data_IF_705153251192
#
_entry.id   IF_705153251192
#
_cell.length_a   1.000
_cell.length_b   1.000
_cell.length_c   1.000
_cell.angle_alpha   90.00
_cell.angle_beta   90.00
_cell.angle_gamma   90.00
#
_symmetry.space_group_name_H-M   'P 1'
#
loop_
_entity.id
_entity.type
_entity.pdbx_description
1 polymer ?
#
# COMPACT_ATOMS: atom_id res chain seq x y z
N UNK A 1 -0.42 -14.78 4.15
CA UNK A 1 -0.41 -13.76 3.02
C UNK A 1 -0.91 -12.68 2.55
N UNK A 2 -0.85 -11.42 2.67
CA UNK A 2 -1.84 -10.14 2.59
C UNK A 2 -1.00 -9.80 1.21
N UNK A 3 -2.05 -9.36 0.31
CA UNK A 3 -2.08 -8.96 -0.64
C UNK A 3 -2.86 -7.13 -0.85
N UNK A 4 -1.83 -6.53 -1.57
CA UNK A 4 -2.56 -5.09 -1.38
C UNK A 4 -2.58 -4.38 -3.04
N UNK A 5 -3.65 -4.16 -3.09
CA UNK A 5 -3.72 -3.17 -4.68
C UNK A 5 -3.08 -2.18 -5.07
N UNK A 6 -2.01 -1.77 -5.84
CA UNK A 6 -1.17 -0.63 -5.69
C UNK A 6 -1.72 0.18 -6.72
N UNK A 7 -2.24 1.43 -6.57
CA UNK A 7 -3.05 2.24 -7.57
C UNK A 7 -2.38 4.15 -7.31
N UNK A 8 -2.45 4.57 -8.30
CA UNK A 8 -2.12 5.74 -8.05
C UNK A 8 -0.48 6.54 -8.09
N UNK A 9 -0.52 7.67 -8.08
CA UNK A 9 1.34 7.80 -8.04
C UNK A 9 2.01 7.43 -6.67
N UNK A 10 3.06 7.83 -6.71
CA UNK A 10 4.04 7.53 -5.83
C UNK A 10 3.32 7.77 -4.09
N UNK A 11 2.47 8.75 -3.39
CA UNK A 11 2.38 8.90 -2.29
C UNK A 11 1.06 7.93 -2.27
N UNK A 12 0.31 7.55 -3.25
CA UNK A 12 -0.75 6.57 -2.57
C UNK A 12 0.08 5.20 -2.55
N UNK A 13 1.24 4.68 -3.72
CA UNK A 13 1.74 3.37 -3.08
C UNK A 13 2.07 3.25 -1.83
N UNK A 14 2.69 4.43 -1.32
CA UNK A 14 3.06 4.60 -0.13
C UNK A 14 2.35 4.07 1.17
N UNK A 15 1.08 4.84 0.95
CA UNK A 15 0.37 4.81 1.98
C UNK A 15 -0.35 3.29 2.00
N UNK A 16 -0.85 2.45 0.87
CA UNK A 16 -0.51 1.17 0.60
C UNK A 16 -0.15 0.51 0.60
N UNK A 17 1.01 0.71 0.51
CA UNK A 17 2.66 -0.27 1.00
C UNK A 17 2.41 -0.22 2.55
N UNK A 18 2.51 0.75 2.89
CA UNK A 18 2.81 0.75 4.57
C UNK A 18 1.59 0.38 5.35
N UNK A 19 -0.01 0.02 4.97
CA UNK A 19 -0.79 -0.58 5.76
C UNK A 19 -0.62 -2.41 5.61
N UNK A 20 -0.08 -2.69 4.60
CA UNK A 20 0.14 -3.50 3.73
C UNK A 20 0.91 -4.37 4.86
N UNK A 21 2.05 -3.70 4.82
CA UNK A 21 3.36 -3.98 6.16
C UNK A 21 2.78 -4.19 7.08
N UNK A 22 1.96 -3.24 8.02
CA UNK A 22 1.78 -3.09 9.06
C UNK A 22 0.83 -4.63 9.07
N UNK A 23 -0.10 -5.10 8.13
CA UNK A 23 -0.61 -6.07 8.59
C UNK A 23 0.13 -7.19 8.58
N UNK A 24 0.85 -7.52 7.26
CA UNK A 24 1.81 -8.54 6.93
C UNK A 24 2.59 -8.47 8.67
N UNK A 25 3.62 -7.40 9.18
CA UNK A 25 4.10 -7.70 10.27
C UNK A 25 3.07 -8.24 11.80
N UNK A 26 1.84 -7.83 11.90
CA UNK A 26 1.03 -8.30 12.78
C UNK A 26 0.68 -9.69 12.65
N UNK A 27 0.51 -10.04 11.63
CA UNK A 27 0.46 -11.35 11.20
C UNK A 27 1.05 -12.18 11.04
N UNK A 28 2.53 -12.10 11.26
CA UNK A 28 3.77 -12.77 10.93
C UNK A 28 3.54 -13.79 9.43
N UNK A 29 3.41 -12.80 8.59
CA UNK A 29 3.02 -13.04 7.15
C UNK A 29 3.34 -12.64 6.19
N UNK A 30 4.02 -12.82 4.82
CA UNK A 30 4.53 -12.48 3.90
C UNK A 30 3.27 -11.15 2.70
N UNK A 31 3.89 -9.78 2.52
CA UNK A 31 3.01 -9.46 2.20
C UNK A 31 3.52 -9.46 0.55
N UNK A 32 3.03 -9.21 -0.36
CA UNK A 32 2.30 -9.35 -1.51
C UNK A 32 1.70 -8.24 -2.57
N UNK A 33 2.30 -7.21 -3.56
CA UNK A 33 1.76 -6.19 -4.26
C UNK A 33 0.69 -6.21 -5.22
N UNK A 34 -0.33 -6.30 -6.07
CA UNK A 34 -0.94 -6.06 -6.29
C UNK A 34 -0.55 -4.67 -7.88
N UNK A 35 0.36 -5.20 -8.54
CA UNK A 35 0.84 -3.80 -9.38
C UNK A 35 -0.01 -3.35 -10.95
N UNK A 36 -1.05 -4.87 -11.11
CA UNK A 36 -1.42 -5.11 -12.49
C UNK A 36 -2.29 -3.95 -13.09
N UNK A 37 -2.58 -3.41 -12.39
CA UNK A 37 -3.42 -1.44 -12.47
C UNK A 37 -2.71 -0.82 -13.28
N UNK A 38 -1.14 -0.54 -12.52
CA UNK A 38 0.01 0.70 -13.05
C UNK A 38 0.94 -0.30 -14.24
N UNK A 39 0.71 -1.35 -14.52
CA UNK A 39 1.16 -2.47 -15.69
C UNK A 39 0.28 -2.27 -16.93
N UNK A 40 -1.02 -1.64 -17.02
CA UNK A 40 -2.08 -1.91 -17.92
C UNK A 40 -2.30 -0.13 -18.25
N UNK A 41 -1.81 -0.32 -19.73
CA UNK A 41 -2.33 1.04 -20.69
C UNK A 41 -3.63 1.10 -20.15
N UNK A 42 -4.26 2.58 -19.58
CA UNK A 42 -5.33 3.22 -19.36
C UNK A 42 -5.48 4.54 -20.22
N UNK A 43 -6.80 5.30 -20.52
CA UNK A 43 -6.43 6.53 -21.41
C UNK A 43 -6.67 7.76 -20.72
N UNK A 44 -6.36 7.24 -18.77
CA UNK A 44 -6.09 8.22 -18.03
C UNK A 44 -4.77 8.84 -17.93
N UNK A 45 -4.14 9.27 -16.87
CA UNK A 45 -2.66 9.85 -16.05
C UNK A 45 -1.57 8.53 -16.04
N UNK A 46 -1.03 7.96 -16.60
CA UNK A 46 -0.27 6.54 -16.58
C UNK A 46 0.46 6.74 -15.82
N UNK A 47 -0.14 5.99 -14.35
CA UNK A 47 1.07 5.53 -13.32
C UNK A 47 2.03 4.01 -13.40
N UNK A 48 3.17 4.45 -13.41
CA UNK A 48 3.90 3.53 -13.00
C UNK A 48 3.98 2.84 -11.53
N UNK A 49 4.75 1.61 -11.59
CA UNK A 49 4.84 1.56 -10.33
C UNK A 49 6.40 2.05 -9.64
N UNK A 50 6.36 2.71 -8.82
CA UNK A 50 7.40 3.98 -8.58
C UNK A 50 8.23 3.09 -7.05
N UNK A 51 7.67 1.99 -6.04
CA UNK A 51 8.36 1.64 -5.18
C UNK A 51 9.56 1.14 -5.06
N UNK A 52 9.88 0.25 -6.19
CA UNK A 52 11.26 -0.16 -7.01
C UNK A 52 12.31 0.68 -6.21
N UNK A 53 12.18 2.06 -6.08
CA UNK A 53 13.12 2.47 -5.09
C UNK A 53 13.81 2.51 -4.22
N UNK A 54 13.20 2.10 -3.33
CA UNK A 54 13.31 2.01 -2.18
C UNK A 54 13.28 0.44 -1.57
N UNK A 55 13.74 0.28 -0.59
CA UNK A 55 14.50 -0.92 0.50
C UNK A 55 12.61 -2.13 0.66
N UNK A 56 11.22 -1.79 0.14
CA UNK A 56 10.32 -2.58 0.17
C UNK A 56 10.09 -4.42 0.42
N UNK A 57 9.80 -4.95 1.40
CA UNK A 57 9.88 -5.98 1.83
C UNK A 57 8.50 -6.33 1.46
N UNK A 58 8.21 -6.55 0.30
CA UNK A 58 7.43 -7.42 -0.41
C UNK A 58 7.34 -7.55 -1.86
N UNK A 59 6.91 -8.82 -2.18
CA UNK A 59 7.05 -9.59 -3.57
C UNK A 59 5.91 -8.86 -4.10
N UNK A 60 5.67 -9.33 -5.94
CA UNK A 60 4.56 -8.88 -6.33
C UNK A 60 3.92 -10.17 -6.81
N UNK A 61 2.45 -9.93 -6.77
CA UNK A 61 1.59 -10.86 -6.62
C UNK A 61 1.46 -11.48 -7.58
N UNK A 62 1.07 -12.53 -8.55
CA UNK A 62 0.88 -13.44 -9.13
C UNK A 62 -0.94 -13.29 -9.80
N UNK A 63 -1.14 -13.45 -10.63
CA UNK A 63 -2.68 -13.76 -11.03
C UNK A 63 -3.64 -14.69 -10.27
N UNK A 64 -3.00 -15.51 -10.09
CA UNK A 64 -3.73 -16.73 -9.60
C UNK A 64 -3.98 -16.47 -8.06
N UNK A 65 -2.97 -16.38 -7.30
CA UNK A 65 -2.98 -15.56 -6.02
C UNK A 65 -3.93 -14.15 -5.96
N UNK A 66 -4.20 -13.21 -6.48
CA UNK A 66 -5.22 -12.08 -6.70
C UNK A 66 -6.31 -12.55 -7.14
N UNK A 67 -6.79 -13.88 -8.03
CA UNK A 67 -7.86 -14.20 -8.13
C UNK A 67 -8.27 -15.24 -7.13
N UNK A 68 -7.14 -15.40 -6.63
CA UNK A 68 -7.83 -16.73 -4.83
C UNK A 68 -8.30 -15.79 -4.18
N UNK A 69 -8.05 -14.25 -3.54
CA UNK A 69 -8.49 -13.06 -2.33
C UNK A 69 -9.29 -12.60 -3.07
N UNK A 70 -8.98 -11.92 -3.97
CA UNK A 70 -9.77 -11.12 -4.92
C UNK A 70 -10.50 -11.63 -5.19
N UNK A 71 -11.18 -12.72 -5.83
CA UNK A 71 -12.03 -13.60 -6.65
C UNK A 71 -13.22 -12.69 -6.78
N UNK A 72 -13.72 -12.96 -8.52
CA UNK A 72 -15.19 -13.17 -8.24
C UNK A 72 -15.87 -14.01 -7.66
N UNK A 73 -15.46 -15.02 -7.22
CA UNK A 73 -16.26 -16.00 -6.35
C UNK A 73 -16.31 -15.61 -4.86
N UNK A 74 -15.30 -14.46 -4.13
CA UNK A 74 -15.46 -13.98 -3.38
C UNK A 74 -16.64 -12.83 -3.09
N UNK A 75 -17.01 -12.09 -4.16
CA UNK A 75 -18.36 -11.36 -4.05
C UNK A 75 -19.65 -12.17 -4.21
N UNK A 76 -19.33 -13.29 -5.09
CA UNK A 76 -20.79 -14.36 -5.22
C UNK A 76 -21.08 -14.80 -3.58
N UNK A 77 -19.92 -15.72 -2.93
CA UNK A 77 -19.81 -15.83 -1.24
C UNK A 77 -20.59 -14.53 -1.11
N UNK A 78 -20.15 -13.73 -0.78
CA UNK A 78 -20.84 -12.40 -0.17
C UNK A 78 -22.29 -12.71 -0.14
N UNK A 79 -22.38 -12.74 -1.43
CA UNK A 79 -24.17 -12.19 -1.88
C UNK A 79 -25.04 -13.66 -0.72
N UNK A 80 -24.28 -15.10 -1.15
CA UNK A 80 -24.90 -16.19 -0.63
C UNK A 80 -24.44 -16.47 1.04
N UNK A 81 -23.22 -16.06 1.30
CA UNK A 81 -22.55 -16.11 2.87
C UNK A 81 -23.55 -15.46 3.97
N UNK A 82 -24.54 -14.76 3.71
CA UNK A 82 -25.55 -14.30 4.25
C UNK A 82 -26.25 -14.79 4.83
N UNK A 83 -26.41 -16.24 4.32
CA UNK A 83 -27.26 -17.47 4.78
C UNK A 83 -26.51 -18.38 5.43
N UNK A 84 -25.76 -18.59 5.87
CA UNK A 84 -24.22 -19.91 6.45
C UNK A 84 -23.64 -19.47 7.55
N UNK A 85 -23.49 -17.99 8.03
CA UNK A 85 -22.62 -17.60 8.93
C UNK A 85 -21.04 -17.86 8.67
N UNK A 86 -21.15 -18.17 7.43
CA UNK A 86 -18.83 -18.40 7.43
C UNK A 86 -19.11 -16.92 7.16
N UNK A 87 -18.68 -16.36 7.98
CA UNK A 87 -17.76 -14.77 7.79
C UNK A 87 -16.27 -15.15 7.19
N UNK A 88 -15.88 -14.99 6.42
CA UNK A 88 -14.50 -14.67 5.79
C UNK A 88 -14.25 -14.41 4.55
N UNK A 89 -14.77 -12.72 3.96
CA UNK A 89 -14.62 -11.90 2.73
C UNK A 89 -12.74 -12.42 2.68
N UNK A 90 -12.38 -13.12 1.78
CA UNK A 90 -11.14 -12.62 1.70
C UNK A 90 -10.60 -10.89 0.99
N UNK A 91 -11.51 -10.56 0.64
CA UNK A 91 -11.78 -9.22 -0.53
C UNK A 91 -12.02 -8.28 0.83
N UNK A 92 -10.98 -7.46 1.26
CA UNK A 92 -11.44 -5.94 1.51
C UNK A 92 -11.05 -4.88 0.81
N UNK A 93 -12.87 -4.19 0.83
CA UNK A 93 -12.66 -2.61 0.25
C UNK A 93 -12.06 -1.99 1.25
N UNK A 94 -11.83 -0.50 1.05
CA UNK A 94 -11.82 0.66 2.08
C UNK A 94 -13.68 1.00 2.62
N UNK A 95 -13.97 1.65 3.19
CA UNK A 95 -15.39 2.13 3.01
C UNK A 95 -15.41 3.04 2.74
N UNK A 96 -14.43 4.45 3.29
CA UNK A 96 -14.30 5.95 3.24
C UNK A 96 -13.49 6.28 3.35
N UNK A 97 -12.41 7.42 2.95
CA UNK A 97 -11.57 8.07 2.87
C UNK A 97 -10.80 8.34 4.25
N UNK A 98 -11.77 8.24 5.29
CA UNK A 98 -11.42 8.51 7.18
C UNK A 98 -10.92 7.16 7.33
N UNK A 99 -9.81 7.39 8.59
CA UNK A 99 -9.30 6.17 8.99
C UNK A 99 -10.22 5.37 9.71
N UNK A 100 -9.99 4.06 9.38
CA UNK A 100 -11.11 3.03 9.52
C UNK A 100 -10.36 1.68 10.75
N UNK A 101 -10.63 1.86 11.62
CA UNK A 101 -9.90 1.22 12.80
C UNK A 101 -10.13 -0.57 12.25
N UNK A 102 -10.92 -0.98 12.47
CA UNK A 102 -11.16 -2.60 11.99
C UNK A 102 -10.12 -3.11 11.04
N UNK A 103 -9.80 -2.33 10.28
CA UNK A 103 -9.45 -2.86 8.88
C UNK A 103 -7.64 -3.95 9.84
N UNK A 104 -7.52 -2.73 11.02
CA UNK A 104 -6.06 -3.15 11.61
C UNK A 104 -5.96 -4.66 12.43
N UNK A 105 -7.76 -5.17 12.43
CA UNK A 105 -8.08 -6.00 13.11
C UNK A 105 -7.99 -7.36 11.62
N UNK A 106 -7.93 -7.46 10.91
CA UNK A 106 -7.51 -8.19 9.57
C UNK A 106 -6.62 -9.15 10.06
N UNK A 107 -7.18 -10.77 9.39
CA UNK A 107 -5.87 -11.86 9.80
C UNK A 107 -5.94 -12.21 8.27
N UNK A 108 -4.35 -12.91 8.64
CA UNK A 108 -3.52 -13.08 6.95
C UNK A 108 -5.40 -13.79 5.93
N UNK A 109 -4.53 -13.69 4.63
CA UNK A 109 -5.23 -14.37 3.54
C UNK A 109 -6.39 -13.37 3.13
N UNK A 110 -5.93 -11.70 2.70
CA UNK A 110 -7.07 -11.01 3.30
C UNK A 110 -6.22 -10.10 1.97
N UNK A 111 -6.75 -9.44 0.65
CA UNK A 111 -6.58 -8.93 -0.47
C UNK A 111 -7.33 -7.18 -0.19
N UNK A 112 -6.60 -6.21 0.00
CA UNK A 112 -6.78 -4.91 0.69
C UNK A 112 -7.14 -3.84 -0.89
N UNK A 113 -8.63 -3.49 -1.40
CA UNK A 113 -8.46 -2.51 -2.27
C UNK A 113 -8.83 -1.12 -1.26
N UNK A 114 -8.00 0.25 -1.67
CA UNK A 114 -8.09 1.22 -0.95
C UNK A 114 -6.95 2.13 -1.11
N UNK A 115 -6.94 3.34 -0.84
CA UNK A 115 -6.28 4.19 -0.30
C UNK A 115 -5.34 4.36 0.33
N UNK A 116 -5.73 4.33 1.49
CA UNK A 116 -5.59 4.02 2.80
C UNK A 116 -4.67 5.32 3.75
N UNK A 117 -5.17 6.25 3.41
CA UNK A 117 -4.59 7.86 3.58
C UNK A 117 -4.47 8.21 4.37
N UNK A 118 -3.64 7.36 5.47
CA UNK A 118 -4.02 7.54 7.05
C UNK A 118 -2.61 7.42 7.35
N UNK A 119 -1.91 7.93 8.42
CA UNK A 119 -0.72 7.58 9.36
C UNK A 119 -1.10 6.72 10.58
N UNK A 120 -2.28 6.47 11.11
CA UNK A 120 -2.88 5.93 11.95
C UNK A 120 -2.82 4.20 11.42
N UNK A 121 -2.63 4.03 10.32
CA UNK A 121 -2.37 2.66 9.64
C UNK A 121 -1.00 1.64 10.22
N UNK A 122 -0.35 2.64 10.41
CA UNK A 122 0.89 2.14 10.44
C UNK A 122 1.92 2.78 11.52
N UNK A 123 1.71 3.65 12.53
CA UNK A 123 2.38 4.39 13.32
C UNK A 123 2.97 3.70 14.34
N UNK A 124 2.34 2.54 14.52
CA UNK A 124 2.53 1.49 16.00
C UNK A 124 3.83 0.83 14.83
N UNK A 125 4.51 1.18 13.44
CA UNK A 125 5.91 0.55 13.15
C UNK A 125 6.16 1.39 12.58
N UNK A 126 6.25 2.64 12.70
CA UNK A 126 6.67 3.99 11.69
C UNK A 126 8.15 3.69 11.68
N UNK A 127 8.72 3.07 12.98
CA UNK A 127 10.58 3.06 12.16
C UNK A 127 11.03 2.16 11.37
N UNK A 128 9.87 0.77 11.28
CA UNK A 128 10.28 -0.22 10.29
C UNK A 128 9.77 0.41 8.82
N UNK A 129 8.44 1.05 8.42
CA UNK A 129 8.46 1.69 7.47
C UNK A 129 9.70 3.24 7.22
N UNK A 130 9.95 3.47 8.08
CA UNK A 130 11.26 4.26 7.63
C UNK A 130 12.45 3.78 6.62
N UNK A 131 12.70 2.52 7.68
CA UNK A 131 13.61 1.42 7.26
C UNK A 131 13.63 1.03 5.49
N UNK A 132 12.23 0.61 5.31
CA UNK A 132 11.41 -0.05 4.19
C UNK A 132 11.68 0.94 3.15
N UNK A 133 11.39 2.51 3.67
CA UNK A 133 11.65 3.36 2.29
C UNK A 133 12.71 4.29 2.32
N UNK A 134 13.90 3.34 3.15
CA UNK A 134 15.16 3.66 2.44
C UNK A 134 15.46 3.54 1.07
N UNK A 135 15.82 4.82 0.17
CA UNK A 135 16.08 4.54 -1.06
C UNK A 135 17.38 3.49 -1.59
N UNK A 136 17.12 2.79 -2.26
CA UNK A 136 18.37 1.92 -2.59
C UNK A 136 19.37 2.36 -3.27
N UNK A 137 18.83 3.11 -4.57
CA UNK A 137 20.21 4.14 -4.85
C UNK A 137 20.71 5.27 -4.06
N UNK A 138 22.03 5.19 -4.07
CA UNK A 138 22.91 6.51 -2.94
C UNK A 138 22.32 7.66 -3.81
N UNK A 139 22.20 8.76 -3.05
CA UNK A 139 21.71 10.13 -3.42
C UNK A 139 22.75 10.50 -3.92
N UNK A 140 22.93 11.41 -5.38
CA UNK A 140 23.90 12.26 -5.80
C UNK A 140 24.59 13.21 -4.54
N UNK A 141 25.94 13.68 -5.57
CA UNK A 141 26.53 14.40 -4.14
C UNK A 141 25.76 15.74 -4.26
N UNK A 142 24.70 16.30 -5.17
CA UNK A 142 24.36 17.50 -4.80
C UNK A 142 23.53 17.27 -3.68
N UNK A 143 22.81 16.06 -3.58
CA UNK A 143 21.36 15.56 -3.44
C UNK A 143 22.04 15.36 -1.59
N UNK A 144 23.18 14.88 -1.38
CA UNK A 144 24.04 14.54 -0.18
C UNK A 144 24.44 15.96 0.41
N UNK A 145 24.74 16.49 -0.25
CA UNK A 145 24.94 18.17 0.12
C UNK A 145 23.52 18.78 0.78
N UNK A 146 22.79 18.46 -0.34
CA UNK A 146 21.30 19.35 0.18
C UNK A 146 20.85 19.29 2.00
N UNK A 147 20.39 17.20 1.46
CA UNK A 147 20.54 16.68 2.69
C UNK A 147 21.13 17.09 4.50
N UNK A 148 22.35 17.02 4.02
CA UNK A 148 23.69 17.58 5.08
C UNK A 148 23.07 19.15 5.53
N UNK A 149 22.82 19.79 4.37
CA UNK A 149 22.02 21.43 4.51
C UNK A 149 20.76 21.51 5.21
N UNK A 150 19.88 20.68 5.05
CA UNK A 150 18.40 20.51 5.68
C UNK A 150 18.98 19.97 6.98
N UNK A 151 19.77 18.91 7.32
CA UNK A 151 19.96 18.51 8.63
C UNK A 151 20.31 19.34 9.64
N UNK A 152 21.10 20.56 9.48
CA UNK A 152 21.76 21.43 10.22
C UNK A 152 20.75 22.71 10.24
N UNK A 153 19.80 22.79 10.18
CA UNK A 153 19.05 23.78 10.67
C UNK A 153 17.61 23.61 10.49
N UNK A 154 16.36 23.86 11.10
CA UNK A 154 15.16 23.95 11.23
C UNK A 154 14.63 24.31 9.82
N UNK A 155 14.54 23.25 9.30
CA UNK A 155 13.89 23.17 7.56
C UNK A 155 12.20 23.34 7.80
N UNK A 156 11.45 23.51 6.48
CA UNK A 156 10.20 23.54 6.23
C UNK A 156 10.20 22.80 4.72
N UNK A 157 9.65 22.07 4.36
CA UNK A 157 9.21 21.81 2.94
C UNK A 157 8.10 22.23 2.94
N UNK A 158 7.49 22.85 1.35
CA UNK A 158 7.01 22.82 0.82
C UNK A 158 6.07 22.34 -0.32
N UNK A 159 5.45 21.99 -0.44
CA UNK A 159 4.88 21.18 -1.86
C UNK A 159 3.64 21.83 -2.51
N UNK A 160 3.76 22.33 -3.70
CA UNK A 160 3.00 23.19 -4.17
C UNK A 160 2.64 23.03 -5.89
N UNK A 161 1.75 21.66 -6.01
CA UNK A 161 0.81 20.88 -6.84
C UNK A 161 0.26 22.07 -7.52
N UNK A 162 0.69 21.68 -8.82
CA UNK A 162 0.20 22.23 -9.83
C UNK A 162 -0.88 21.53 -11.01
N UNK A 163 -1.69 21.82 -11.70
CA UNK A 163 -2.46 21.04 -13.03
C UNK A 163 -3.81 20.22 -12.32
N UNK A 164 -3.41 18.94 -13.39
CA UNK A 164 -4.33 17.56 -13.14
C UNK A 164 -5.43 17.96 -11.59
N UNK A 165 -6.56 18.87 -11.83
CA UNK A 165 -7.32 18.49 -10.25
C UNK A 165 -8.47 18.55 -11.87
#
# INVERSE_FOLDING_TARGET
MIIIKLRGGLGNQLFQYALGRHLSVLNHTELKLDTFLLNTPHNWTHRTYELASFNIQATTANRQEINRLSGRWGAWFQRCGKFFGLKSSSYFKEPHFHFYLPVLSLQDGVYLDGYWQSENYFSAIAGVIREDLTPIVPLSNYLETLKNAILQCASVSVHIRRGDY
#
